data_IF_469669822510
#
_entry.id   IF_469669822510
#
_cell.length_a   1.000
_cell.length_b   1.000
_cell.length_c   1.000
_cell.angle_alpha   90.00
_cell.angle_beta   90.00
_cell.angle_gamma   90.00
#
_symmetry.space_group_name_H-M   'P 1'
#
loop_
_entity.id
_entity.type
_entity.pdbx_description
1 polymer ?
#
# COMPACT_ATOMS: atom_id res chain seq x y z
N UNK A 1 -45.25 -9.75 -39.05
CA UNK A 1 -45.11 -8.51 -39.22
C UNK A 1 -45.38 -7.68 -37.44
N UNK A 2 -45.35 -8.25 -37.02
CA UNK A 2 -45.54 -8.34 -35.46
C UNK A 2 -44.69 -9.99 -34.51
N UNK A 3 -44.19 -10.21 -35.11
CA UNK A 3 -42.85 -11.31 -34.57
C UNK A 3 -41.33 -10.99 -34.47
N UNK A 4 -40.60 -10.17 -34.70
CA UNK A 4 -39.49 -9.31 -35.06
C UNK A 4 -39.36 -7.88 -33.70
N UNK A 5 -39.94 -7.55 -33.39
CA UNK A 5 -40.20 -6.92 -31.88
C UNK A 5 -39.06 -7.25 -30.83
N UNK A 6 -39.33 -8.46 -30.60
CA UNK A 6 -38.78 -8.77 -29.24
C UNK A 6 -37.12 -9.20 -29.20
N UNK A 7 -36.69 -8.26 -29.99
CA UNK A 7 -35.58 -8.58 -29.70
C UNK A 7 -34.18 -7.89 -28.82
N UNK A 8 -33.66 -8.58 -27.87
CA UNK A 8 -32.63 -8.26 -27.04
C UNK A 8 -33.13 -6.49 -26.71
N UNK A 9 -34.02 -6.44 -25.73
CA UNK A 9 -33.61 -4.62 -24.96
C UNK A 9 -33.71 -5.37 -23.77
N UNK A 10 -32.68 -4.59 -23.02
CA UNK A 10 -32.13 -4.64 -21.84
C UNK A 10 -33.27 -4.46 -20.74
N UNK A 11 -33.94 -5.20 -19.58
CA UNK A 11 -35.11 -4.86 -18.65
C UNK A 11 -34.96 -3.65 -18.25
N UNK A 12 -35.45 -2.49 -18.00
CA UNK A 12 -35.04 -1.45 -17.46
C UNK A 12 -35.47 -1.88 -15.88
N UNK A 13 -36.15 -2.76 -15.48
CA UNK A 13 -36.24 -2.97 -14.24
C UNK A 13 -35.31 -3.86 -13.81
N UNK A 14 -34.31 -4.78 -14.33
CA UNK A 14 -33.30 -5.30 -13.77
C UNK A 14 -32.11 -4.45 -14.02
N UNK A 15 -32.02 -3.35 -14.81
CA UNK A 15 -31.07 -2.81 -14.74
C UNK A 15 -31.19 -1.28 -13.30
N UNK A 16 -32.84 -1.66 -13.15
CA UNK A 16 -32.54 -0.40 -11.92
C UNK A 16 -32.22 -1.55 -10.69
N UNK A 17 -32.58 -2.65 -10.73
CA UNK A 17 -31.48 -3.64 -9.75
C UNK A 17 -30.02 -3.87 -9.63
N UNK A 18 -29.77 -3.61 -10.92
CA UNK A 18 -28.09 -3.62 -10.64
C UNK A 18 -27.70 -2.28 -10.10
N UNK A 19 -28.78 -0.95 -10.91
CA UNK A 19 -28.26 0.40 -9.65
C UNK A 19 -28.61 0.78 -8.04
N UNK A 20 -29.25 -0.51 -7.95
CA UNK A 20 -29.52 -0.05 -6.33
C UNK A 20 -28.47 -1.50 -5.61
N UNK A 21 -28.32 -2.12 -6.12
CA UNK A 21 -27.09 -2.97 -5.84
C UNK A 21 -26.05 -2.82 -5.79
N UNK A 22 -25.23 -1.65 -6.66
CA UNK A 22 -24.43 -0.95 -6.32
C UNK A 22 -24.58 0.33 -5.31
N UNK A 23 -25.08 1.06 -5.46
CA UNK A 23 -25.88 1.86 -4.10
C UNK A 23 -25.67 1.20 -2.66
N UNK A 24 -26.14 -0.54 -2.84
CA UNK A 24 -25.85 -0.92 -0.88
C UNK A 24 -24.69 -0.96 -0.82
N UNK A 25 -23.23 -1.96 -2.09
CA UNK A 25 -22.15 -1.78 -1.99
C UNK A 25 -21.42 -0.66 -1.03
N UNK A 26 -22.37 -0.02 -1.93
CA UNK A 26 -21.35 2.10 -1.30
C UNK A 26 -21.68 2.17 -0.13
N UNK A 27 -22.40 1.20 0.53
CA UNK A 27 -23.03 0.89 2.00
C UNK A 27 -21.92 0.62 2.97
N UNK A 28 -21.43 -0.52 2.31
CA UNK A 28 -20.70 -1.25 3.15
C UNK A 28 -19.26 -1.40 3.13
N UNK A 29 -18.45 -2.15 3.47
CA UNK A 29 -16.87 -1.92 3.31
C UNK A 29 -17.30 -3.40 1.93
N UNK A 30 -16.19 -3.19 1.22
CA UNK A 30 -16.01 -3.83 0.20
C UNK A 30 -15.24 -3.66 -0.53
N UNK A 31 -14.87 -4.98 -1.64
CA UNK A 31 -13.68 -5.18 -2.47
C UNK A 31 -14.19 -4.48 -3.72
N UNK A 32 -13.20 -3.18 -4.40
CA UNK A 32 -13.57 -3.37 -5.59
C UNK A 32 -13.45 -4.03 -6.79
N UNK A 33 -13.16 -5.26 -6.73
CA UNK A 33 -13.21 -6.48 -7.19
C UNK A 33 -14.44 -7.26 -7.32
N UNK A 34 -14.83 -7.32 -6.27
CA UNK A 34 -16.51 -7.86 -6.17
C UNK A 34 -17.62 -6.89 -6.67
N UNK A 35 -17.05 -5.50 -6.49
CA UNK A 35 -18.23 -4.67 -6.64
C UNK A 35 -18.04 -4.64 -8.55
N UNK A 36 -16.93 -4.49 -9.32
CA UNK A 36 -16.83 -4.35 -10.50
C UNK A 36 -17.35 -6.06 -10.91
N UNK A 37 -16.99 -6.93 -10.68
CA UNK A 37 -17.25 -8.44 -10.91
C UNK A 37 -18.74 -8.44 -11.02
N UNK A 38 -19.37 -8.29 -9.86
CA UNK A 38 -20.81 -8.43 -9.67
C UNK A 38 -21.60 -7.39 -10.22
N UNK A 39 -21.32 -6.23 -10.54
CA UNK A 39 -21.65 -5.31 -11.21
C UNK A 39 -22.02 -6.05 -13.06
N UNK A 40 -20.75 -6.28 -13.68
CA UNK A 40 -20.77 -7.23 -15.26
C UNK A 40 -21.27 -8.08 -15.17
N UNK A 41 -21.29 -9.07 -14.00
CA UNK A 41 -22.19 -10.21 -14.32
C UNK A 41 -24.11 -10.04 -13.97
N UNK A 42 -24.17 -8.92 -13.57
CA UNK A 42 -25.65 -8.39 -13.26
C UNK A 42 -26.46 -7.56 -14.82
N UNK A 43 -25.48 -6.97 -15.42
CA UNK A 43 -25.41 -5.93 -16.35
C UNK A 43 -25.79 -7.37 -17.57
N UNK A 44 -24.96 -8.58 -17.29
CA UNK A 44 -24.92 -9.60 -18.13
C UNK A 44 -26.06 -10.33 -17.91
N UNK A 45 -26.65 -10.58 -16.80
CA UNK A 45 -28.09 -11.11 -16.66
C UNK A 45 -28.87 -10.38 -16.99
N UNK A 46 -28.86 -9.09 -16.85
CA UNK A 46 -30.03 -7.92 -17.75
C UNK A 46 -30.07 -8.33 -18.88
N UNK A 47 -29.60 -8.74 -19.46
CA UNK A 47 -29.57 -8.74 -21.16
C UNK A 47 -28.69 -7.51 -21.67
N UNK A 48 -27.66 -7.17 -20.85
CA UNK A 48 -26.44 -6.04 -21.77
C UNK A 48 -25.21 -7.31 -22.04
N UNK A 49 -25.09 -7.23 -23.20
CA UNK A 49 -24.18 -8.27 -23.92
C UNK A 49 -22.96 -7.85 -23.52
N UNK A 50 -22.62 -8.27 -22.34
CA UNK A 50 -21.07 -7.73 -21.76
C UNK A 50 -20.09 -9.11 -22.34
N UNK A 51 -19.20 -8.76 -22.75
CA UNK A 51 -17.91 -10.10 -22.93
C UNK A 51 -16.80 -9.65 -22.18
N UNK A 52 -16.60 -8.31 -21.71
CA UNK A 52 -15.43 -7.80 -20.92
C UNK A 52 -15.75 -6.37 -20.35
N UNK A 53 -15.04 -6.31 -18.98
CA UNK A 53 -15.40 -5.19 -18.60
C UNK A 53 -14.25 -4.52 -18.14
N UNK A 54 -13.64 -3.53 -18.05
CA UNK A 54 -11.93 -2.85 -17.58
C UNK A 54 -12.76 -1.76 -16.61
N UNK A 55 -11.96 -1.42 -15.22
CA UNK A 55 -12.43 -0.20 -14.96
C UNK A 55 -10.47 -0.23 -14.16
N UNK A 56 -10.34 1.14 -14.29
CA UNK A 56 -8.41 1.27 -13.87
C UNK A 56 -8.78 2.95 -12.89
N UNK A 57 -8.12 2.88 -11.60
CA UNK A 57 -8.00 4.30 -11.30
C UNK A 57 -6.94 4.32 -10.27
N UNK A 58 -6.40 5.89 -10.04
CA UNK A 58 -5.39 6.18 -9.35
C UNK A 58 -5.50 5.69 -7.90
N UNK A 59 -4.76 5.21 -7.07
CA UNK A 59 -4.26 5.44 -5.97
C UNK A 59 -2.88 6.13 -5.06
N UNK A 60 -3.24 6.10 -4.11
CA UNK A 60 -2.05 7.13 -3.11
C UNK A 60 -1.25 5.74 -2.19
N UNK A 61 -0.40 5.05 -3.25
CA UNK A 61 0.67 3.57 -2.12
C UNK A 61 1.66 3.88 -2.65
N UNK A 62 2.53 4.13 -1.81
CA UNK A 62 4.29 4.09 -2.27
C UNK A 62 4.61 3.21 -3.55
N UNK A 63 3.99 1.96 -3.49
CA UNK A 63 4.84 1.61 -4.51
C UNK A 63 4.18 1.62 -5.57
N UNK A 64 2.82 1.74 -5.79
CA UNK A 64 1.73 1.73 -6.93
C UNK A 64 1.03 2.98 -7.21
N UNK A 65 0.98 2.96 -8.46
CA UNK A 65 0.27 3.90 -9.32
C UNK A 65 -0.98 4.31 -8.85
N UNK A 66 -1.33 3.42 -9.78
CA UNK A 66 -2.93 3.04 -10.05
C UNK A 66 -3.17 1.01 -9.92
N UNK A 67 -4.57 1.18 -9.76
CA UNK A 67 -5.24 -0.38 -9.96
C UNK A 67 -6.24 -0.97 -11.00
N UNK A 68 -5.98 -1.54 -11.71
CA UNK A 68 -7.17 -2.31 -12.40
C UNK A 68 -7.43 -3.82 -12.67
N UNK A 69 -8.87 -3.23 -12.63
CA UNK A 69 -10.04 -5.01 -12.34
C UNK A 69 -10.37 -5.29 -13.82
N UNK A 70 -10.26 -6.37 -14.43
CA UNK A 70 -10.49 -6.79 -16.19
C UNK A 70 -11.40 -7.78 -15.08
N UNK A 71 -12.42 -7.53 -15.86
CA UNK A 71 -13.57 -8.81 -16.27
C UNK A 71 -13.98 -9.46 -17.12
N UNK A 72 -14.00 -10.88 -17.71
CA UNK A 72 -14.33 -11.24 -18.71
C UNK A 72 -15.22 -12.09 -18.82
N UNK A 73 -16.65 -12.67 -19.47
CA UNK A 73 -17.00 -13.24 -19.89
C UNK A 73 -16.80 -14.86 -19.76
N UNK A 74 -17.04 -15.97 -18.75
CA UNK A 74 -16.32 -17.27 -19.06
C UNK A 74 -17.95 -17.89 -19.35
N UNK A 75 -17.89 -19.53 -19.23
CA UNK A 75 -19.02 -19.82 -19.20
C UNK A 75 -20.23 -20.11 -18.02
N UNK A 76 -19.54 -19.92 -16.88
CA UNK A 76 -19.92 -20.14 -15.56
C UNK A 76 -20.15 -18.61 -14.76
N UNK A 77 -18.99 -17.58 -14.51
CA UNK A 77 -19.31 -16.75 -14.00
C UNK A 77 -17.68 -16.02 -14.19
N UNK A 78 -17.70 -14.76 -14.56
CA UNK A 78 -16.52 -14.16 -15.15
C UNK A 78 -15.69 -13.59 -14.73
N UNK A 79 -14.68 -14.02 -15.24
CA UNK A 79 -12.95 -14.37 -14.48
C UNK A 79 -12.70 -12.83 -14.39
N UNK A 80 -12.03 -13.05 -13.33
CA UNK A 80 -11.49 -11.08 -12.70
C UNK A 80 -10.16 -11.28 -12.39
N UNK A 81 -9.67 -10.41 -13.10
CA UNK A 81 -7.99 -10.33 -12.82
C UNK A 81 -7.67 -8.52 -12.46
N UNK A 82 -6.76 -8.71 -11.06
CA UNK A 82 -6.40 -7.43 -10.55
C UNK A 82 -4.82 -7.42 -10.75
N UNK A 83 -5.12 -6.12 -11.35
CA UNK A 83 -2.93 -5.26 -11.70
C UNK A 83 -2.80 -4.45 -10.84
N UNK A 84 -1.84 -4.57 -10.46
CA UNK A 84 -1.26 -2.94 -9.63
C UNK A 84 -0.36 -2.35 -10.84
N UNK A 85 -0.35 -1.18 -10.80
CA UNK A 85 1.07 -0.89 -11.60
C UNK A 85 2.12 0.14 -10.78
N UNK A 86 2.89 -0.08 -11.05
CA UNK A 86 4.45 0.59 -10.49
C UNK A 86 4.39 1.70 -10.92
N UNK A 87 4.39 3.00 -9.92
CA UNK A 87 4.75 4.63 -10.51
C UNK A 87 5.99 5.08 -11.70
N UNK A 88 6.76 4.01 -11.54
CA UNK A 88 7.80 3.99 -12.88
C UNK A 88 6.89 3.27 -14.28
N UNK A 89 5.87 2.82 -14.23
CA UNK A 89 5.34 2.20 -15.06
C UNK A 89 4.27 2.74 -15.80
N UNK A 90 3.16 3.30 -14.98
CA UNK A 90 2.00 3.73 -14.83
C UNK A 90 1.27 4.59 -16.11
N UNK A 91 2.48 5.51 -16.09
CA UNK A 91 2.53 6.95 -17.57
C UNK A 91 2.86 6.64 -18.24
N UNK A 92 4.40 6.22 -18.58
CA UNK A 92 5.57 6.27 -19.44
C UNK A 92 5.23 4.81 -20.33
N UNK A 93 4.47 4.04 -20.26
CA UNK A 93 4.79 2.66 -20.54
C UNK A 93 4.25 3.65 -22.30
N UNK A 94 4.46 2.44 -23.47
CA UNK A 94 4.15 2.69 -24.66
C UNK A 94 2.54 2.26 -24.94
N UNK A 95 2.10 1.23 -24.66
CA UNK A 95 0.67 0.71 -24.06
C UNK A 95 -0.35 1.72 -23.32
N UNK A 96 0.47 2.64 -22.33
CA UNK A 96 -0.42 3.84 -22.31
C UNK A 96 -0.48 4.77 -23.10
N UNK A 97 0.74 5.35 -23.59
CA UNK A 97 1.04 6.27 -24.48
C UNK A 97 -0.10 6.47 -25.58
N UNK A 98 -0.12 4.92 -26.31
CA UNK A 98 -1.10 4.58 -27.29
C UNK A 98 -2.56 3.82 -27.25
N UNK A 99 -2.72 4.19 -25.53
CA UNK A 99 -3.82 3.73 -25.32
C UNK A 99 -5.12 4.75 -25.80
N UNK A 100 -6.30 4.33 -25.62
CA UNK A 100 -7.40 5.26 -25.84
C UNK A 100 -8.20 6.40 -24.75
N UNK A 101 -7.37 5.62 -23.56
CA UNK A 101 -7.75 6.24 -22.09
C UNK A 101 -6.80 7.29 -22.23
N UNK A 102 -5.35 7.45 -22.39
CA UNK A 102 -4.43 8.62 -22.43
C UNK A 102 -5.17 9.80 -23.71
N UNK A 103 -5.46 8.76 -24.84
CA UNK A 103 -6.15 9.96 -25.87
C UNK A 103 -7.39 11.09 -25.17
N UNK A 104 -8.26 9.78 -24.24
CA UNK A 104 -9.57 10.48 -23.47
C UNK A 104 -9.07 11.43 -22.70
N UNK A 105 -8.09 11.36 -22.25
CA UNK A 105 -7.44 12.20 -20.98
C UNK A 105 -6.82 13.64 -21.47
N UNK A 106 -5.97 13.35 -22.43
CA UNK A 106 -5.34 14.11 -23.09
C UNK A 106 -6.34 15.04 -23.61
N UNK A 107 -7.26 14.57 -24.36
CA UNK A 107 -7.96 15.68 -25.40
C UNK A 107 -9.64 15.80 -24.74
N UNK A 108 -9.73 15.51 -22.99
CA UNK A 108 -10.88 15.86 -22.09
C UNK A 108 -11.90 15.63 -23.17
N UNK A 109 -11.73 14.04 -23.56
CA UNK A 109 -13.03 13.49 -24.32
C UNK A 109 -13.44 12.57 -23.24
N UNK A 110 -14.78 12.34 -22.86
CA UNK A 110 -15.35 11.62 -21.46
C UNK A 110 -16.04 10.16 -22.47
N UNK A 111 -16.44 10.18 -23.17
CA UNK A 111 -16.90 9.11 -23.61
C UNK A 111 -16.48 8.40 -25.05
N UNK A 112 -15.92 7.54 -25.42
CA UNK A 112 -14.96 7.20 -26.63
C UNK A 112 -15.77 6.17 -27.47
N UNK A 113 -16.87 5.49 -28.31
CA UNK A 113 -16.90 4.14 -29.10
C UNK A 113 -16.04 3.99 -30.27
N UNK A 114 -16.14 2.56 -30.39
CA UNK A 114 -14.96 1.75 -31.89
C UNK A 114 -15.79 1.00 -31.82
N UNK A 115 -16.60 0.96 -33.44
CA UNK A 115 -16.86 -0.53 -33.91
C UNK A 115 -15.52 -0.96 -34.33
N UNK A 116 -15.85 -2.70 -33.99
CA UNK A 116 -13.91 -3.15 -33.98
C UNK A 116 -14.60 -3.97 -35.78
N UNK A 117 -15.39 -4.39 -36.00
CA UNK A 117 -15.96 -4.76 -37.10
C UNK A 117 -17.33 -4.08 -38.11
N UNK A 118 -17.18 -4.79 -39.05
CA UNK A 118 -18.06 -3.93 -40.24
C UNK A 118 -17.43 -3.01 -40.86
N UNK A 119 -18.10 -2.43 -42.11
CA UNK A 119 -18.01 -1.16 -43.25
C UNK A 119 -17.26 -0.19 -41.79
N UNK A 120 -17.98 0.25 -40.73
CA UNK A 120 -17.73 1.60 -39.89
C UNK A 120 -16.92 1.11 -39.12
N UNK A 121 -15.80 -0.07 -38.96
CA UNK A 121 -14.90 -0.27 -37.80
C UNK A 121 -13.62 0.43 -37.81
N UNK A 122 -13.55 0.94 -36.75
CA UNK A 122 -12.39 1.83 -36.40
C UNK A 122 -11.61 1.70 -35.53
N UNK A 123 -10.12 1.25 -35.65
CA UNK A 123 -8.56 0.60 -35.00
C UNK A 123 -7.79 0.85 -34.84
N UNK A 124 -8.29 2.82 -34.29
CA UNK A 124 -7.27 3.51 -34.07
C UNK A 124 -5.99 3.57 -32.81
N UNK A 125 -6.58 2.08 -32.16
CA UNK A 125 -5.92 2.06 -31.05
C UNK A 125 -5.43 0.70 -31.06
N UNK A 126 -4.59 0.39 -30.32
CA UNK A 126 -3.73 -1.39 -30.01
C UNK A 126 -4.50 -2.17 -29.55
N UNK A 127 -5.67 -1.70 -28.62
CA UNK A 127 -6.28 -2.37 -27.59
C UNK A 127 -7.46 -2.89 -28.35
N UNK A 128 -8.26 -1.87 -29.49
CA UNK A 128 -9.56 -2.52 -30.70
C UNK A 128 -8.38 -3.40 -31.28
N UNK A 129 -7.49 -3.29 -31.65
CA UNK A 129 -7.25 -4.35 -33.13
C UNK A 129 -6.80 -5.80 -32.13
N UNK A 130 -6.17 -5.55 -30.86
CA UNK A 130 -6.62 -6.99 -30.01
C UNK A 130 -7.89 -7.55 -29.75
N UNK A 131 -8.73 -6.83 -29.36
CA UNK A 131 -10.07 -7.28 -29.36
C UNK A 131 -10.60 -7.91 -30.00
N UNK A 132 -10.23 -7.10 -30.96
CA UNK A 132 -11.19 -7.29 -32.77
C UNK A 132 -10.58 -8.93 -33.04
N UNK A 133 -9.60 -9.11 -32.83
CA UNK A 133 -8.44 -10.35 -32.90
C UNK A 133 -8.78 -11.37 -32.09
N UNK A 134 -9.88 -11.25 -30.46
CA UNK A 134 -10.36 -11.89 -30.06
C UNK A 134 -11.50 -12.31 -29.87
N UNK A 135 -12.21 -11.40 -31.21
CA UNK A 135 -13.85 -12.13 -31.85
C UNK A 135 -14.54 -10.71 -31.28
N UNK A 136 -13.84 -9.90 -30.72
CA UNK A 136 -15.27 -8.24 -30.15
C UNK A 136 -15.51 -7.50 -31.63
N UNK A 137 -16.19 -7.40 -31.22
CA UNK A 137 -17.18 -6.27 -32.39
C UNK A 137 -17.60 -4.81 -31.69
N UNK A 138 -17.89 -4.30 -30.71
CA UNK A 138 -17.48 -2.93 -30.06
C UNK A 138 -17.28 -2.83 -28.83
N UNK A 139 -16.57 -1.59 -28.77
CA UNK A 139 -15.83 -1.56 -27.84
C UNK A 139 -16.18 0.30 -27.28
N UNK A 140 -16.35 0.34 -25.95
CA UNK A 140 -17.16 1.86 -25.73
C UNK A 140 -16.25 2.17 -24.39
N UNK A 141 -15.62 3.32 -24.20
CA UNK A 141 -14.05 3.77 -22.87
C UNK A 141 -14.81 5.17 -22.49
N UNK A 142 -14.87 4.97 -21.48
CA UNK A 142 -15.41 5.96 -20.35
C UNK A 142 -14.60 6.43 -19.23
N UNK A 143 -14.70 7.40 -19.41
CA UNK A 143 -13.98 8.12 -18.01
C UNK A 143 -14.56 9.18 -17.32
N UNK A 144 -14.66 9.11 -15.40
CA UNK A 144 -15.32 10.08 -14.73
C UNK A 144 -14.69 10.48 -14.18
N UNK A 145 -14.01 11.88 -14.27
CA UNK A 145 -13.08 12.80 -12.71
C UNK A 145 -13.48 12.71 -11.25
N UNK A 146 -13.44 12.47 -10.14
CA UNK A 146 -13.40 13.11 -8.79
C UNK A 146 -13.44 14.59 -9.11
N UNK A 147 -14.43 15.35 -8.46
CA UNK A 147 -15.03 17.00 -8.78
C UNK A 147 -13.79 17.12 -7.39
N UNK A 148 -12.85 18.04 -7.55
CA UNK A 148 -12.27 18.82 -6.50
C UNK A 148 -12.20 20.35 -6.80
N UNK A 149 -12.71 20.90 -5.05
CA UNK A 149 -13.26 22.43 -5.43
C UNK A 149 -12.45 23.03 -5.89
N UNK A 150 -11.01 23.01 -5.54
CA UNK A 150 -9.55 23.72 -5.55
C UNK A 150 -8.73 23.78 -7.07
N UNK A 151 -8.89 22.72 -7.85
CA UNK A 151 -7.78 22.73 -8.62
C UNK A 151 -7.86 22.29 -9.72
N UNK A 152 -8.54 23.22 -11.35
CA UNK A 152 -8.72 22.62 -13.09
C UNK A 152 -7.51 21.86 -13.64
N UNK A 153 -6.36 21.27 -12.91
CA UNK A 153 -5.45 21.28 -13.35
C UNK A 153 -5.80 19.50 -14.24
N UNK A 154 -5.26 18.96 -15.34
CA UNK A 154 -5.23 18.11 -15.73
C UNK A 154 -4.98 17.07 -15.18
N UNK A 155 -5.77 16.63 -13.63
CA UNK A 155 -6.09 15.87 -12.95
C UNK A 155 -6.69 14.32 -12.96
N UNK A 156 -5.75 13.20 -13.13
CA UNK A 156 -6.30 11.80 -13.25
C UNK A 156 -7.24 11.08 -12.24
N UNK A 157 -7.25 12.10 -11.08
CA UNK A 157 -8.14 11.72 -10.08
C UNK A 157 -9.76 11.46 -10.80
N UNK A 158 -9.83 9.77 -10.18
CA UNK A 158 -11.36 9.74 -11.27
C UNK A 158 -11.13 7.88 -11.55
N UNK A 159 -11.73 7.30 -12.04
CA UNK A 159 -12.39 6.34 -12.47
C UNK A 159 -12.43 6.43 -14.50
N UNK A 160 -11.58 5.73 -14.88
CA UNK A 160 -11.37 5.53 -16.45
C UNK A 160 -12.09 3.93 -16.33
N UNK A 161 -12.74 3.62 -17.18
CA UNK A 161 -13.12 2.06 -18.07
C UNK A 161 -13.33 1.95 -19.28
N UNK A 162 -13.76 0.73 -19.38
CA UNK A 162 -14.68 0.22 -20.51
C UNK A 162 -15.27 -0.80 -20.67
N UNK A 163 -16.11 -1.29 -21.85
CA UNK A 163 -17.08 -1.96 -22.22
C UNK A 163 -16.86 -2.76 -23.30
N UNK A 164 -16.84 -3.83 -23.48
CA UNK A 164 -16.65 -4.72 -25.02
C UNK A 164 -17.95 -5.33 -25.09
N UNK A 165 -18.25 -5.81 -26.22
CA UNK A 165 -19.28 -6.84 -26.68
C UNK A 165 -18.62 -8.22 -27.76
N UNK A 166 -18.36 -8.91 -28.05
CA UNK A 166 -18.85 -9.98 -28.67
C UNK A 166 -19.77 -10.13 -30.11
N UNK A 167 -20.69 -9.61 -29.34
CA UNK A 167 -22.18 -9.85 -29.99
C UNK A 167 -21.96 -9.42 -31.41
N UNK A 168 -22.15 -9.92 -32.62
CA UNK A 168 -22.16 -9.60 -33.85
C UNK A 168 -22.69 -8.05 -34.41
N UNK A 169 -23.91 -7.94 -34.06
CA UNK A 169 -24.35 -6.36 -34.29
C UNK A 169 -23.49 -4.96 -33.11
N UNK A 170 -22.32 -5.67 -32.63
CA UNK A 170 -22.41 -4.65 -31.07
C UNK A 170 -22.81 -4.10 -30.17
N UNK A 171 -23.10 -3.11 -29.35
CA UNK A 171 -24.42 -2.56 -28.70
C UNK A 171 -25.37 -1.87 -29.37
N UNK A 172 -26.27 -2.21 -29.13
CA UNK A 172 -27.70 -1.26 -29.51
C UNK A 172 -27.61 0.49 -28.46
N UNK A 173 -28.31 0.98 -29.59
CA UNK A 173 -28.25 2.80 -28.22
C UNK A 173 -28.58 2.54 -27.43
N UNK A 174 -29.63 1.60 -27.33
CA UNK A 174 -30.33 1.02 -25.74
C UNK A 174 -29.84 0.87 -24.60
N UNK A 175 -29.12 -0.25 -25.08
CA UNK A 175 -27.63 -0.86 -24.44
C UNK A 175 -26.66 0.27 -23.57
N UNK A 176 -26.26 1.49 -24.50
CA UNK A 176 -25.17 1.96 -24.39
C UNK A 176 -25.75 2.92 -23.40
N UNK A 177 -27.13 3.53 -23.62
CA UNK A 177 -27.97 4.48 -22.80
C UNK A 177 -27.89 3.98 -20.95
N UNK A 178 -27.85 2.90 -20.98
CA UNK A 178 -28.17 1.98 -19.80
C UNK A 178 -26.56 1.68 -19.45
N UNK A 179 -25.49 1.34 -19.91
CA UNK A 179 -24.41 1.30 -19.14
C UNK A 179 -23.87 2.88 -19.10
N UNK A 180 -23.92 4.03 -19.93
CA UNK A 180 -23.98 5.29 -19.31
C UNK A 180 -24.72 5.86 -18.12
N UNK A 181 -25.92 5.09 -17.70
CA UNK A 181 -26.77 5.13 -16.98
C UNK A 181 -25.98 4.75 -15.28
N UNK A 182 -25.40 3.21 -15.54
CA UNK A 182 -24.72 2.45 -14.67
C UNK A 182 -23.42 2.82 -14.35
N UNK A 183 -22.81 3.37 -15.09
CA UNK A 183 -21.01 3.94 -15.02
C UNK A 183 -20.99 4.81 -13.72
N UNK A 184 -21.93 5.84 -13.69
CA UNK A 184 -22.33 6.38 -12.30
C UNK A 184 -21.95 6.23 -11.14
N UNK A 185 -23.32 5.04 -10.53
CA UNK A 185 -23.49 5.00 -9.57
C UNK A 185 -22.06 4.07 -8.89
N UNK A 186 -21.77 2.73 -10.13
CA UNK A 186 -20.64 2.20 -10.30
C UNK A 186 -19.29 3.13 -9.37
N UNK A 187 -18.86 4.05 -10.00
CA UNK A 187 -17.82 5.21 -9.85
C UNK A 187 -18.41 5.74 -8.43
N UNK A 188 -19.24 6.10 -8.07
CA UNK A 188 -20.20 6.26 -6.46
C UNK A 188 -19.46 5.30 -5.03
N UNK A 189 -20.05 3.95 -6.07
CA UNK A 189 -19.92 2.89 -4.94
C UNK A 189 -17.76 2.77 -4.66
N UNK A 190 -17.48 2.43 -6.16
CA UNK A 190 -16.04 2.29 -6.07
C UNK A 190 -15.13 3.64 -5.13
N UNK A 191 -15.96 4.94 -5.48
CA UNK A 191 -15.39 6.14 -5.18
C UNK A 191 -15.17 5.88 -3.55
N UNK A 192 -15.98 5.55 -2.52
CA UNK A 192 -16.25 5.02 -1.43
C UNK A 192 -15.15 4.44 -0.98
N UNK A 193 -14.85 2.96 -1.64
CA UNK A 193 -14.21 2.19 -1.46
C UNK A 193 -12.67 2.70 -1.63
N UNK A 194 -12.09 2.95 -2.50
CA UNK A 194 -11.01 3.98 -3.05
C UNK A 194 -10.48 4.91 -1.81
N UNK A 195 -11.44 5.61 -1.46
CA UNK A 195 -11.12 6.90 -1.19
C UNK A 195 -10.74 5.97 0.82
N UNK A 196 -11.42 5.00 1.24
CA UNK A 196 -11.61 4.09 2.62
C UNK A 196 -9.87 3.77 2.42
N UNK A 197 -9.51 2.77 1.33
CA UNK A 197 -8.53 2.26 0.89
C UNK A 197 -7.43 3.01 1.06
N UNK A 198 -7.67 4.40 0.21
CA UNK A 198 -6.21 5.69 0.57
C UNK A 198 -6.27 5.87 2.10
N UNK A 199 -6.94 5.86 2.77
CA UNK A 199 -7.37 6.47 4.28
C UNK A 199 -5.96 5.10 4.96
N UNK A 200 -6.39 4.00 4.52
CA UNK A 200 -5.66 2.80 5.32
C UNK A 200 -3.82 2.98 4.97
N UNK A 201 -4.42 3.02 3.64
CA UNK A 201 -3.10 3.13 3.30
C UNK A 201 -1.87 3.57 3.82
N UNK A 202 -2.46 5.45 3.28
CA UNK A 202 -1.67 6.77 3.87
C UNK A 202 -1.43 6.26 5.50
N UNK A 203 -2.33 5.84 6.21
CA UNK A 203 -2.15 5.78 7.66
C UNK A 203 -1.18 4.43 8.05
N UNK A 204 -1.47 3.20 7.74
CA UNK A 204 -0.29 2.25 7.80
C UNK A 204 0.85 2.80 7.29
N UNK A 205 1.43 3.05 6.14
CA UNK A 205 2.49 3.82 5.61
C UNK A 205 3.36 4.80 6.87
N UNK A 206 2.78 5.47 6.77
CA UNK A 206 3.30 6.90 7.53
C UNK A 206 3.22 7.20 9.04
N UNK A 207 2.26 6.23 9.50
CA UNK A 207 2.18 5.84 11.15
C UNK A 207 2.62 4.42 11.54
N UNK A 208 2.43 3.65 10.81
CA UNK A 208 2.59 1.88 10.65
C UNK A 208 1.89 1.53 11.31
N UNK A 209 0.95 0.25 10.85
CA UNK A 209 -0.28 -0.66 10.64
C UNK A 209 -0.77 -0.37 11.61
N UNK A 210 -0.69 -0.79 12.87
CA UNK A 210 -1.07 -0.83 14.14
C UNK A 210 -1.83 0.68 14.57
N UNK A 211 -0.81 1.55 14.95
CA UNK A 211 -1.18 3.25 15.09
C UNK A 211 -2.49 3.81 14.36
N UNK A 212 -2.13 3.83 12.46
CA UNK A 212 -2.91 3.82 11.53
C UNK A 212 -4.28 3.46 11.89
N UNK A 213 -4.08 2.05 12.28
CA UNK A 213 -5.70 1.06 12.57
C UNK A 213 -6.05 2.02 13.66
N UNK A 214 -5.37 2.26 14.99
CA UNK A 214 -6.07 3.03 16.39
C UNK A 214 -6.61 4.32 15.97
N UNK A 215 -5.92 5.01 14.93
CA UNK A 215 -6.41 6.44 14.73
C UNK A 215 -7.40 6.36 13.75
N UNK A 216 -7.40 5.64 13.09
CA UNK A 216 -8.80 4.91 12.09
C UNK A 216 -10.13 4.82 13.01
N UNK A 217 -9.57 3.61 13.91
CA UNK A 217 -10.81 3.62 14.92
C UNK A 217 -11.36 4.45 16.01
N UNK A 218 -10.44 5.80 15.67
CA UNK A 218 -11.01 6.90 16.28
C UNK A 218 -9.84 7.27 18.30
N UNK A 219 -9.00 6.50 18.16
CA UNK A 219 -7.99 6.94 18.68
C UNK A 219 -7.23 8.57 18.24
N UNK A 220 -7.68 9.69 17.79
CA UNK A 220 -7.13 10.51 17.69
C UNK A 220 -7.36 11.89 18.64
N UNK A 221 -7.53 11.67 19.91
CA UNK A 221 -7.18 13.11 21.10
C UNK A 221 -5.78 13.03 21.56
N UNK A 222 -5.44 14.06 21.79
CA UNK A 222 -4.31 14.21 22.43
C UNK A 222 -4.35 13.58 24.05
N UNK A 223 -3.33 12.65 24.16
CA UNK A 223 -3.54 11.79 25.46
C UNK A 223 -4.48 10.50 25.39
N UNK A 224 -4.59 9.89 24.27
CA UNK A 224 -5.32 8.86 23.57
C UNK A 224 -4.06 7.90 23.48
N UNK A 225 -4.04 7.03 24.34
CA UNK A 225 -2.84 5.75 23.93
C UNK A 225 -2.95 4.58 25.37
N UNK A 226 -2.15 3.64 25.37
CA UNK A 226 -2.10 2.49 25.92
C UNK A 226 -1.07 2.47 26.38
N UNK A 227 -0.75 1.96 27.49
CA UNK A 227 0.65 0.93 28.04
C UNK A 227 1.12 -0.20 27.01
N UNK A 228 2.34 -0.22 26.47
CA UNK A 228 2.48 -1.18 26.17
C UNK A 228 3.65 -1.98 26.95
N UNK A 229 3.40 -2.96 27.12
CA UNK A 229 4.83 -3.81 27.46
C UNK A 229 5.64 -4.55 25.94
N UNK A 230 6.84 -4.27 25.85
CA UNK A 230 7.56 -4.78 24.65
C UNK A 230 8.97 -4.85 25.06
N UNK A 231 9.49 -5.52 23.92
CA UNK A 231 10.85 -5.48 23.37
C UNK A 231 11.17 -3.99 22.74
N UNK A 232 11.81 -3.17 22.94
CA UNK A 232 12.32 -2.01 21.99
C UNK A 232 13.34 -1.96 21.95
N UNK A 233 13.37 -2.34 20.11
CA UNK A 233 14.33 -2.36 19.12
C UNK A 233 14.61 -0.12 18.82
N UNK A 234 16.25 0.05 18.90
CA UNK A 234 16.51 1.03 18.91
C UNK A 234 17.83 0.86 17.87
N UNK A 235 17.99 1.03 16.11
CA UNK A 235 18.75 1.10 15.64
C UNK A 235 19.52 2.42 15.11
N UNK A 236 20.85 2.50 15.08
CA UNK A 236 21.54 3.92 14.06
C UNK A 236 22.56 3.58 13.53
N UNK A 237 22.63 4.13 12.43
CA UNK A 237 23.54 4.25 11.15
C UNK A 237 25.05 4.53 11.56
N UNK A 238 26.17 3.91 11.24
CA UNK A 238 27.53 3.82 11.56
C UNK A 238 27.79 4.97 10.78
N UNK A 239 28.35 6.37 11.28
CA UNK A 239 29.36 7.61 10.72
C UNK A 239 27.81 8.01 9.54
N UNK A 240 26.49 8.13 9.28
CA UNK A 240 25.80 8.19 8.86
C UNK A 240 26.17 10.09 8.41
N UNK A 241 26.21 10.86 9.43
CA UNK A 241 26.54 12.44 8.91
C UNK A 241 27.53 12.41 8.29
N UNK A 242 28.56 11.37 8.00
CA UNK A 242 30.15 11.83 7.60
C UNK A 242 29.33 11.66 6.06
N UNK A 243 28.62 10.47 5.67
CA UNK A 243 27.96 10.01 4.66
C UNK A 243 27.38 11.56 4.21
N UNK A 244 26.28 11.74 4.76
CA UNK A 244 25.75 12.88 4.45
C UNK A 244 26.19 13.99 3.93
N UNK A 245 27.17 14.43 4.43
CA UNK A 245 28.11 15.44 4.15
C UNK A 245 29.11 15.18 2.68
N UNK A 246 29.39 13.92 2.49
CA UNK A 246 30.03 13.48 1.04
C UNK A 246 29.25 13.00 0.23
N UNK A 247 27.99 12.65 0.03
CA UNK A 247 27.73 12.27 -0.95
C UNK A 247 26.56 13.23 -1.54
N UNK A 248 25.94 12.94 -2.77
CA UNK A 248 25.26 13.48 -3.20
C UNK A 248 23.40 13.59 -2.55
N UNK A 249 23.03 14.50 -2.25
CA UNK A 249 21.35 14.35 -1.49
C UNK A 249 20.73 13.07 -2.07
N UNK A 250 20.81 13.00 -3.33
CA UNK A 250 19.64 11.95 -3.84
C UNK A 250 20.53 10.25 -3.63
N UNK A 251 21.90 10.29 -3.36
CA UNK A 251 22.32 9.20 -3.50
C UNK A 251 22.90 8.34 -1.87
N UNK A 252 22.32 9.60 -1.20
CA UNK A 252 22.34 9.53 0.37
C UNK A 252 20.94 9.09 0.39
N UNK A 253 19.68 9.96 0.30
CA UNK A 253 18.58 9.25 0.46
C UNK A 253 18.22 8.01 -0.03
N UNK A 254 18.70 7.16 -1.23
CA UNK A 254 18.62 5.78 -1.89
C UNK A 254 19.61 4.89 -0.63
N UNK A 255 20.71 5.43 -0.17
CA UNK A 255 21.74 4.68 0.94
C UNK A 255 21.14 4.07 2.23
N UNK A 256 20.04 5.43 2.74
CA UNK A 256 19.28 5.39 3.78
C UNK A 256 18.18 4.66 3.36
N UNK A 257 17.40 4.10 2.58
CA UNK A 257 16.68 3.65 2.67
C UNK A 257 16.98 2.23 1.95
N UNK A 258 18.21 2.21 1.96
CA UNK A 258 18.56 0.54 0.97
C UNK A 258 18.92 0.12 2.95
N UNK A 259 19.42 0.94 3.76
CA UNK A 259 19.35 1.16 5.57
C UNK A 259 18.65 0.31 5.98
N UNK A 260 17.15 1.17 5.56
CA UNK A 260 15.99 0.77 6.32
C UNK A 260 15.41 -0.30 5.82
N UNK A 261 15.90 -0.96 4.54
CA UNK A 261 15.14 -1.91 4.31
C UNK A 261 16.18 -3.07 4.87
N UNK A 262 17.12 -2.55 5.42
CA UNK A 262 18.08 -3.73 6.41
C UNK A 262 17.67 -4.14 7.27
N UNK A 263 17.17 -3.38 8.19
CA UNK A 263 16.82 -3.17 9.84
C UNK A 263 15.46 -2.58 9.56
N UNK A 264 14.48 -1.75 9.70
CA UNK A 264 13.37 -1.72 9.92
C UNK A 264 12.51 -3.05 8.76
N UNK A 265 13.28 -3.08 7.70
CA UNK A 265 12.82 -4.26 6.74
C UNK A 265 12.39 -5.82 7.87
N UNK A 266 13.74 -5.81 8.70
CA UNK A 266 13.87 -7.10 9.35
C UNK A 266 12.99 -7.24 10.13
N UNK A 267 12.80 -5.98 11.19
CA UNK A 267 11.75 -6.09 12.00
C UNK A 267 10.28 -6.19 11.44
N UNK A 268 10.06 -5.47 10.47
CA UNK A 268 8.39 -5.73 9.91
C UNK A 268 8.24 -6.92 9.34
N UNK A 269 9.52 -8.23 8.87
CA UNK A 269 9.15 -9.25 8.47
C UNK A 269 9.54 -10.00 9.39
N UNK A 270 9.42 -10.09 10.69
CA UNK A 270 9.74 -10.59 11.84
C UNK A 270 8.37 -10.29 12.89
N UNK A 271 7.77 -9.69 12.09
CA UNK A 271 6.37 -9.19 13.55
C UNK A 271 6.26 -8.07 14.14
N UNK A 272 7.56 -7.65 14.28
CA UNK A 272 7.59 -5.98 14.85
C UNK A 272 6.78 -4.83 14.68
N UNK A 273 7.13 -3.61 14.50
CA UNK A 273 6.08 -2.78 14.42
C UNK A 273 7.34 -1.34 14.52
N UNK A 274 7.47 -0.78 13.35
CA UNK A 274 8.47 0.13 13.05
C UNK A 274 7.37 1.86 13.58
N UNK A 275 7.80 2.29 14.88
CA UNK A 275 6.97 3.43 15.15
C UNK A 275 7.65 4.37 14.26
N UNK A 276 9.05 4.88 14.77
CA UNK A 276 9.38 6.02 13.80
C UNK A 276 10.93 5.92 13.20
N UNK A 277 11.26 6.77 12.30
CA UNK A 277 13.01 7.15 11.76
C UNK A 277 12.76 8.17 12.51
N UNK A 278 14.06 8.49 13.01
CA UNK A 278 14.56 9.59 13.70
C UNK A 278 15.83 10.17 13.13
N UNK A 279 16.14 11.04 12.29
CA UNK A 279 17.23 10.69 11.51
C UNK A 279 17.35 9.32 10.77
N UNK A 280 18.64 8.91 10.79
CA UNK A 280 18.81 7.47 10.30
C UNK A 280 18.55 6.51 11.54
N UNK A 281 18.09 7.23 12.94
CA UNK A 281 17.49 5.98 13.46
C UNK A 281 16.41 5.38 13.31
N UNK A 282 16.19 4.14 13.88
CA UNK A 282 15.22 3.22 13.66
C UNK A 282 14.53 2.94 15.07
N UNK A 283 13.61 3.68 15.39
CA UNK A 283 12.49 2.93 16.95
C UNK A 283 11.53 2.05 16.62
N UNK A 284 11.36 1.16 17.22
CA UNK A 284 10.67 -0.53 16.56
C UNK A 284 10.31 -0.91 18.15
N UNK A 285 9.32 -1.79 18.24
CA UNK A 285 8.82 -2.67 19.38
C UNK A 285 8.32 -3.62 18.59
N UNK A 286 8.27 -5.17 19.97
CA UNK A 286 7.80 -6.41 20.17
C UNK A 286 7.20 -5.95 21.07
N UNK A 287 5.82 -6.00 21.07
CA UNK A 287 4.83 -6.18 21.95
C UNK A 287 5.05 -7.95 22.39
N UNK A 288 4.93 -7.61 23.68
CA UNK A 288 4.59 -8.92 24.58
C UNK A 288 3.19 -9.12 24.71
N UNK A 289 2.77 -10.39 23.78
CA UNK A 289 1.43 -10.60 23.65
C UNK A 289 0.98 -11.51 24.91
N UNK A 290 -0.13 -11.62 25.48
CA UNK A 290 -0.52 -13.00 26.22
C UNK A 290 1.14 -13.14 27.04
N UNK A 291 1.31 -12.49 27.81
CA UNK A 291 2.23 -12.96 28.83
C UNK A 291 3.74 -13.26 28.69
N UNK A 292 3.85 -13.81 27.26
CA UNK A 292 4.99 -14.06 26.85
C UNK A 292 6.34 -13.27 26.26
N UNK A 293 7.21 -12.42 27.12
CA UNK A 293 8.08 -11.73 27.00
C UNK A 293 8.97 -12.74 26.24
N UNK A 294 8.96 -14.35 26.15
CA UNK A 294 10.02 -15.19 25.13
C UNK A 294 9.87 -14.97 24.23
N UNK A 295 8.84 -15.53 23.44
CA UNK A 295 8.39 -15.36 22.12
C UNK A 295 8.65 -14.30 21.40
N UNK A 296 8.73 -13.04 22.36
CA UNK A 296 8.78 -11.58 21.82
C UNK A 296 10.44 -11.61 22.12
N UNK A 297 10.87 -12.08 22.69
CA UNK A 297 12.16 -11.57 22.71
C UNK A 297 13.32 -13.03 21.16
N UNK A 298 12.44 -13.84 21.09
CA UNK A 298 13.12 -14.67 20.15
C UNK A 298 12.49 -14.14 18.83
N UNK A 299 11.31 -13.24 18.76
CA UNK A 299 11.09 -12.82 17.16
C UNK A 299 12.23 -11.67 16.94
N UNK A 300 12.69 -10.85 18.08
CA UNK A 300 13.70 -9.66 18.21
C UNK A 300 14.78 -10.35 18.11
N UNK A 301 15.45 -11.33 18.29
CA UNK A 301 16.43 -11.55 18.15
C UNK A 301 16.40 -12.54 16.61
N UNK A 302 15.54 -12.81 16.22
CA UNK A 302 15.59 -13.34 14.28
C UNK A 302 15.57 -11.71 13.88
N UNK A 303 14.87 -10.93 14.19
CA UNK A 303 14.57 -9.85 13.49
C UNK A 303 16.46 -9.15 13.54
N UNK A 304 16.98 -9.14 14.69
CA UNK A 304 18.52 -8.98 14.79
C UNK A 304 19.50 -9.66 13.67
N UNK A 305 18.96 -10.85 13.42
CA UNK A 305 19.99 -11.75 12.58
C UNK A 305 19.49 -11.35 11.30
N UNK A 306 18.30 -11.40 11.04
CA UNK A 306 17.61 -10.99 9.23
C UNK A 306 18.26 -9.62 9.10
N UNK A 307 18.62 -8.10 10.00
CA UNK A 307 18.85 -7.26 9.65
C UNK A 307 20.52 -7.44 9.57
N UNK A 308 21.38 -8.34 10.32
CA UNK A 308 22.51 -8.62 10.07
C UNK A 308 22.86 -9.40 8.68
N UNK A 309 22.06 -10.59 8.30
CA UNK A 309 21.91 -10.69 7.17
C UNK A 309 22.06 -9.79 5.89
N UNK A 310 20.94 -9.41 5.49
CA UNK A 310 20.48 -8.24 5.02
C UNK A 310 21.68 -7.32 4.86
N UNK A 311 22.16 -7.26 5.99
CA UNK A 311 23.33 -5.46 5.42
C UNK A 311 24.61 -6.05 5.39
N UNK A 312 24.64 -7.63 5.09
CA UNK A 312 26.23 -8.02 4.70
C UNK A 312 25.58 -8.15 3.46
N UNK A 313 24.30 -8.78 2.53
CA UNK A 313 24.37 -9.11 1.65
C UNK A 313 24.20 -7.47 0.42
N UNK A 314 23.50 -6.47 1.09
CA UNK A 314 24.14 -5.27 0.92
C UNK A 314 25.72 -4.52 0.68
N UNK A 315 26.02 -5.13 1.53
CA UNK A 315 27.37 -4.56 1.75
C UNK A 315 28.59 -5.38 0.65
N UNK A 316 27.96 -6.99 0.00
CA UNK A 316 28.51 -7.55 -0.97
C UNK A 316 28.16 -7.13 -2.33
N UNK A 317 26.82 -6.09 -2.52
CA UNK A 317 26.30 -5.53 -3.58
C UNK A 317 27.10 -4.22 -3.91
N UNK A 318 27.19 -3.62 -2.62
CA UNK A 318 27.94 -2.22 -2.30
C UNK A 318 29.44 -2.40 -3.02
N UNK A 319 30.18 -3.65 -1.96
CA UNK A 319 31.40 -3.33 -3.01
C UNK A 319 31.64 -3.66 -4.49
N UNK A 320 30.79 -4.34 -5.10
CA UNK A 320 30.91 -4.91 -6.12
C UNK A 320 30.68 -3.26 -7.58
N UNK A 321 30.59 -2.27 -6.26
CA UNK A 321 30.12 -0.76 -7.04
C UNK A 321 31.23 -0.26 -6.74
N UNK A 322 32.22 -0.48 -5.87
CA UNK A 322 33.57 0.58 -5.26
C UNK A 322 32.58 1.03 -3.46
N UNK A 323 31.55 1.12 -3.65
CA UNK A 323 30.97 1.46 -2.26
C UNK A 323 31.38 1.04 -0.97
N UNK A 324 31.21 2.20 0.07
CA UNK A 324 31.89 2.00 1.38
C UNK A 324 30.59 0.81 1.92
N UNK A 325 31.35 -0.01 2.66
CA UNK A 325 30.07 -0.48 3.22
C UNK A 325 29.71 -0.14 4.63
N UNK A 326 28.08 -0.43 4.57
CA UNK A 326 27.38 0.06 5.74
C UNK A 326 27.22 -0.90 6.95
N UNK A 327 27.69 0.35 8.20
CA UNK A 327 27.52 -0.76 9.60
C UNK A 327 26.10 0.07 10.60
N UNK A 328 25.97 -0.45 11.55
CA UNK A 328 24.63 0.30 12.66
C UNK A 328 25.53 -0.26 14.23
N UNK A 329 24.52 0.41 14.63
CA UNK A 329 24.19 0.04 16.02
C UNK A 329 22.91 -0.35 16.73
N UNK A 330 22.95 -1.59 17.59
CA UNK A 330 21.38 -1.72 17.82
C UNK A 330 21.37 -2.43 19.07
N UNK A 331 20.80 -1.68 20.09
CA UNK A 331 20.20 -1.81 21.19
C UNK A 331 18.71 -2.64 21.39
N UNK A 332 18.46 -3.43 22.35
CA UNK A 332 17.42 -4.30 22.59
C UNK A 332 17.06 -3.77 23.86
N UNK A 333 15.72 -3.67 24.22
CA UNK A 333 15.55 -3.63 25.86
C UNK A 333 14.16 -4.20 26.03
N UNK A 334 14.07 -4.72 27.25
CA UNK A 334 12.51 -5.10 27.64
C UNK A 334 12.42 -3.92 28.85
N UNK A 335 10.98 -3.16 28.06
CA UNK A 335 10.42 -2.53 29.34
C UNK A 335 8.91 -1.89 28.91
N UNK A 336 8.23 -1.45 29.70
CA UNK A 336 7.12 -0.82 29.39
C UNK A 336 7.16 0.97 29.00
N UNK A 337 6.76 1.00 27.81
CA UNK A 337 5.96 2.23 27.67
C UNK A 337 4.55 2.65 26.81
N UNK A 338 4.91 3.93 27.11
CA UNK A 338 2.76 4.83 26.14
C UNK A 338 3.20 4.36 25.35
N UNK A 339 2.51 4.38 24.50
CA UNK A 339 2.34 4.20 22.95
C UNK A 339 0.93 5.13 22.68
N UNK A 340 0.67 6.08 21.99
CA UNK A 340 -0.25 7.15 21.70
C UNK A 340 0.08 8.53 21.25
N UNK A 341 -0.72 8.95 21.33
CA UNK A 341 -1.27 10.53 20.67
C UNK A 341 -0.24 11.86 21.14
N UNK A 342 1.00 12.04 21.22
CA UNK A 342 1.55 12.98 21.61
C UNK A 342 1.67 14.28 20.89
N UNK A 343 1.49 15.85 21.41
CA UNK A 343 1.67 16.76 20.43
C UNK A 343 1.38 17.88 21.17
N UNK A 344 0.28 18.63 19.67
CA UNK A 344 -0.19 19.94 20.16
C UNK A 344 -1.41 19.88 19.46
N UNK A 345 -2.43 20.86 20.13
CA UNK A 345 -3.70 20.62 19.15
C UNK A 345 -4.01 20.26 17.93
N UNK A 346 -3.09 20.84 16.61
CA UNK A 346 -3.17 20.93 15.48
C UNK A 346 -1.79 19.86 15.13
N UNK A 347 -1.36 19.23 15.63
CA UNK A 347 0.20 17.96 15.20
C UNK A 347 -0.36 17.62 16.58
N UNK A 348 -0.70 15.79 16.36
CA UNK A 348 -0.21 14.76 16.75
C UNK A 348 0.34 13.93 16.35
N UNK A 349 1.57 13.69 16.71
CA UNK A 349 1.98 12.33 16.51
C UNK A 349 1.69 10.99 17.38
N UNK A 350 1.76 9.75 16.78
CA UNK A 350 1.71 8.47 16.99
C UNK A 350 3.17 8.10 17.49
N UNK A 351 3.72 7.62 18.73
CA UNK A 351 4.63 7.93 19.29
C UNK A 351 4.87 7.00 20.69
N UNK A 352 6.08 6.18 20.83
CA UNK A 352 6.63 5.51 22.14
C UNK A 352 7.24 6.94 23.31
N UNK A 353 6.74 6.61 24.38
CA UNK A 353 7.33 7.81 25.63
C UNK A 353 7.37 6.76 26.64
N UNK A 354 8.44 6.87 27.10
CA UNK A 354 8.86 6.06 28.42
C UNK A 354 10.57 5.93 28.93
N UNK A 355 10.82 5.64 30.14
CA UNK A 355 12.17 5.69 30.35
C UNK A 355 12.59 4.79 29.64
N UNK A 356 12.19 3.29 29.50
CA UNK A 356 12.52 2.49 28.57
C UNK A 356 13.10 2.29 26.78
N UNK A 357 12.24 3.81 26.43
CA UNK A 357 12.30 4.01 25.15
C UNK A 357 13.78 4.65 25.17
N UNK A 358 14.30 5.82 26.43
CA UNK A 358 15.46 6.30 26.54
C UNK A 358 16.56 5.35 26.67
N UNK A 359 16.55 4.48 27.36
CA UNK A 359 17.47 3.46 27.89
C UNK A 359 17.85 2.29 26.66
N UNK A 360 16.93 1.92 25.62
CA UNK A 360 17.58 1.75 24.88
C UNK A 360 18.18 2.00 23.71
N UNK A 361 18.13 3.65 23.43
CA UNK A 361 19.15 4.46 22.83
C UNK A 361 19.81 4.57 23.33
N UNK A 362 20.09 4.57 24.68
CA UNK A 362 21.13 4.87 25.66
C UNK A 362 22.41 3.13 25.34
N UNK A 363 21.57 2.05 25.65
CA UNK A 363 22.13 0.86 24.77
C UNK A 363 23.17 0.98 23.69
N UNK A 364 22.05 1.67 22.56
CA UNK A 364 22.43 1.64 20.92
C UNK A 364 23.84 2.08 21.59
N UNK A 365 23.40 3.34 22.07
CA UNK A 365 24.66 4.31 21.81
C UNK A 365 26.31 3.66 22.72
N UNK A 366 26.08 2.69 23.79
CA UNK A 366 27.02 1.83 23.66
C UNK A 366 28.06 1.00 22.96
N UNK A 367 27.57 0.63 22.13
CA UNK A 367 27.60 -0.19 20.89
C UNK A 367 28.44 0.40 20.25
N UNK A 368 29.12 1.96 20.05
CA UNK A 368 29.81 2.80 19.75
C UNK A 368 30.91 2.44 20.55
N UNK A 369 31.56 2.56 21.40
CA UNK A 369 32.05 2.61 22.52
C UNK A 369 32.85 1.27 22.82
N UNK A 370 31.90 0.27 22.99
CA UNK A 370 32.19 -1.09 23.52
C UNK A 370 33.13 -2.23 22.04
N UNK A 371 32.36 -0.89 20.91
CA UNK A 371 32.59 -2.46 19.59
C UNK A 371 32.03 -3.37 19.16
N UNK A 372 30.77 -3.59 19.38
CA UNK A 372 29.80 -4.43 19.71
C UNK A 372 29.00 -3.83 18.66
N UNK A 373 28.64 -4.38 17.79
CA UNK A 373 27.30 -3.90 16.72
C UNK A 373 25.97 -3.75 17.57
N UNK A 374 25.50 -4.69 18.18
CA UNK A 374 24.60 -5.20 18.81
C UNK A 374 24.17 -5.80 20.34
N UNK A 375 23.72 -4.91 21.25
CA UNK A 375 23.29 -4.79 22.67
C UNK A 375 22.50 -5.10 23.37
N UNK A 376 22.41 -5.61 24.27
CA UNK A 376 20.88 -5.86 25.16
C UNK A 376 20.93 -5.66 26.72
N UNK A 377 19.59 -5.33 27.22
CA UNK A 377 19.66 -4.83 28.52
C UNK A 377 19.84 -6.80 28.89
N UNK A 378 20.19 -6.83 30.15
CA UNK A 378 20.64 -7.85 31.37
C UNK A 378 18.71 -8.31 31.60
N UNK A 379 17.75 -7.64 31.01
CA UNK A 379 16.17 -8.39 31.57
C UNK A 379 16.20 -8.62 30.24
N UNK A 380 16.08 -8.38 28.81
CA UNK A 380 15.98 -9.10 27.18
C UNK A 380 16.60 -10.26 27.80
N UNK A 381 18.20 -10.75 28.73
CA UNK A 381 18.86 -11.60 28.07
C UNK A 381 18.30 -12.89 28.97
N UNK A 382 17.50 -12.33 30.30
CA UNK A 382 16.60 -13.33 31.06
C UNK A 382 15.29 -13.97 30.64
N UNK A 383 14.90 -13.13 29.70
CA UNK A 383 13.72 -13.66 28.64
C UNK A 383 14.06 -15.08 27.72
N UNK A 384 15.47 -15.19 27.57
CA UNK A 384 16.12 -16.27 26.40
C UNK A 384 16.93 -17.57 27.24
N UNK A 385 16.55 -18.32 26.58
CA UNK A 385 16.99 -19.96 27.00
C UNK A 385 18.16 -19.87 27.23
N UNK A 386 19.04 -18.91 26.23
CA UNK A 386 20.12 -18.84 25.99
C UNK A 386 21.45 -18.14 27.09
N UNK A 387 22.85 -18.76 27.24
CA UNK A 387 23.41 -17.30 28.02
C UNK A 387 23.76 -16.03 26.88
N UNK A 388 24.22 -15.19 27.41
CA UNK A 388 24.47 -14.00 26.63
C UNK A 388 26.10 -13.51 27.39
N UNK A 389 27.07 -13.32 27.04
CA UNK A 389 28.22 -12.57 27.56
C UNK A 389 28.15 -11.41 28.13
N UNK A 390 28.08 -10.95 29.42
CA UNK A 390 27.91 -9.80 30.03
C UNK A 390 29.50 -8.56 29.31
N UNK A 391 28.78 -7.42 29.13
CA UNK A 391 29.53 -6.24 28.85
C UNK A 391 29.61 -5.49 29.86
N UNK A 392 28.98 -5.97 31.22
CA UNK A 392 29.33 -4.73 32.25
C UNK A 392 28.08 -4.25 32.16
N UNK A 393 28.25 -3.59 33.67
CA UNK A 393 27.34 -2.03 34.51
C UNK A 393 27.92 -1.00 33.85
N UNK A 394 26.42 -0.28 33.12
CA UNK A 394 26.96 1.10 32.36
C UNK A 394 26.13 1.93 33.58
N UNK A 395 26.96 3.54 33.54
CA UNK A 395 25.73 4.70 34.59
C UNK A 395 25.24 5.38 33.45
N UNK A 396 23.94 4.98 32.33
CA UNK A 396 23.58 5.93 31.80
C UNK A 396 23.01 7.35 32.01
N UNK A 397 23.12 8.15 31.23
CA UNK A 397 22.61 9.54 31.51
C UNK A 397 20.87 9.40 32.04
N UNK A 398 20.56 10.00 32.92
CA UNK A 398 19.29 10.08 33.25
C UNK A 398 18.37 8.56 33.70
N UNK A 399 19.11 7.87 34.11
CA UNK A 399 18.77 6.37 34.53
C UNK A 399 19.28 6.64 36.29
N UNK A 400 18.32 6.08 36.87
CA UNK A 400 19.00 6.39 38.39
C UNK A 400 19.70 5.21 38.91
N UNK A 401 19.27 3.87 38.25
CA UNK A 401 20.71 3.09 38.52
C UNK A 401 21.44 2.30 37.32
N UNK A 402 22.47 2.14 37.15
CA UNK A 402 23.53 1.22 36.36
C UNK A 402 23.00 -0.12 35.96
N UNK A 403 22.63 0.11 34.38
CA UNK A 403 22.57 -0.89 33.39
C UNK A 403 23.31 -1.94 33.18
N UNK A 404 23.15 -3.20 33.35
CA UNK A 404 23.94 -4.22 32.76
C UNK A 404 23.41 -4.66 31.24
N UNK A 405 24.46 -4.90 30.60
CA UNK A 405 24.25 -5.19 29.11
C UNK A 405 24.77 -6.05 28.68
N UNK A 406 24.62 -7.06 27.90
CA UNK A 406 25.35 -8.35 27.52
C UNK A 406 25.52 -8.00 25.42
N UNK A 407 26.19 -9.10 25.33
CA UNK A 407 26.57 -8.84 23.67
C UNK A 407 25.81 -9.97 22.95
N UNK A 408 25.32 -9.28 22.05
CA UNK A 408 24.19 -10.33 20.96
C UNK A 408 24.86 -11.10 20.05
N UNK A 409 26.13 -11.04 19.81
CA UNK A 409 26.59 -11.96 18.86
C UNK A 409 27.23 -13.28 19.08
#
# INVERSE_FOLDING_TARGET
>A
MRENEASATASAVLIDGVADWLMSQALGDGDVRVIVAGCCDRLLAAGIPLWRGFVSFRILHPKFASVSVIWRRDEQSGTVEHIETLHGDAFSSEDWRQSPMNHMLSTQIPFLRRRLKGEEALLDFPVCRELRDQGGSDYVAWMIPFARDDDPGPHLDGVIGSWATDRPSGFSDGEIRSLVRIQRRLVVSLKVQIKQQIAHTVLATYLGRDAGRQVLDGQIKRGDGEMVHAIIWYSDMRDSTRLADSMAAEEFLQTLNSYFECTAGAVLANGGEVLRFIGDAVLAIFPIRDHDPQSACELAMAAAGDAASRLQALNEERAGHDLEALDYGLGLHVGDVMFGNIGVQERLEFSVIGPAANEVARIESLTKTLGHRALASVEFARCMPRRFESAGKHTLKGVGAPLEVVILE
#
